data_IF_260636064727
#
_entry.id   IF_260636064727
#
_cell.length_a   1.000
_cell.length_b   1.000
_cell.length_c   1.000
_cell.angle_alpha   90.00
_cell.angle_beta   90.00
_cell.angle_gamma   90.00
#
_symmetry.space_group_name_H-M   'P 1'
#
loop_
_entity.id
_entity.type
_entity.pdbx_description
1 polymer ?
#
# COMPACT_ATOMS: atom_id res chain seq x y z
N UNK A 1 22.46 1.58 -20.36
CA UNK A 1 22.20 1.26 -18.85
C UNK A 1 20.65 1.28 -18.46
N UNK A 2 20.56 -0.01 -17.70
CA UNK A 2 19.39 -0.17 -17.41
C UNK A 2 19.27 0.70 -16.22
N UNK A 3 18.69 1.57 -16.08
CA UNK A 3 18.46 2.22 -14.67
C UNK A 3 17.27 1.22 -13.57
N UNK A 4 17.80 0.62 -12.59
CA UNK A 4 17.38 0.39 -11.79
C UNK A 4 16.15 0.94 -11.28
N UNK A 5 15.43 0.98 -11.13
CA UNK A 5 14.25 2.12 -10.07
C UNK A 5 14.07 0.86 -8.83
N UNK A 6 14.40 1.95 -7.69
CA UNK A 6 14.50 1.39 -6.67
C UNK A 6 12.70 1.70 -6.19
N UNK A 7 12.66 0.53 -5.61
CA UNK A 7 10.84 0.45 -5.60
C UNK A 7 10.63 0.61 -4.14
N UNK A 8 11.51 0.44 -2.83
CA UNK A 8 11.28 0.36 -1.25
C UNK A 8 12.65 0.46 -0.99
N UNK A 9 12.81 0.97 0.53
CA UNK A 9 13.71 0.92 1.13
C UNK A 9 13.64 1.26 2.26
N UNK A 10 14.80 0.77 3.63
CA UNK A 10 13.95 0.91 4.85
C UNK A 10 15.61 1.74 6.18
N UNK A 11 14.96 2.50 6.22
CA UNK A 11 16.53 3.09 7.29
C UNK A 11 16.95 1.63 7.78
N UNK A 12 18.28 1.57 8.74
CA UNK A 12 18.57 0.39 9.74
C UNK A 12 18.68 1.18 11.04
N UNK A 13 18.33 2.11 11.28
CA UNK A 13 18.18 3.27 12.23
C UNK A 13 17.03 3.09 12.80
N UNK A 14 16.95 2.69 14.14
CA UNK A 14 15.62 2.35 14.83
C UNK A 14 14.73 3.48 14.93
N UNK A 15 15.58 4.98 15.27
CA UNK A 15 15.00 5.71 15.11
C UNK A 15 13.91 6.71 13.85
N UNK A 16 14.63 6.37 12.84
CA UNK A 16 14.46 6.40 11.33
C UNK A 16 13.34 5.16 10.53
N UNK A 17 13.62 4.00 10.83
CA UNK A 17 12.94 3.12 10.27
C UNK A 17 11.18 2.74 9.96
N UNK A 18 10.92 3.57 11.11
CA UNK A 18 8.89 4.08 10.54
C UNK A 18 8.91 5.08 9.57
N UNK A 19 10.31 6.33 9.28
CA UNK A 19 9.89 6.90 7.98
C UNK A 19 10.16 6.13 6.43
N UNK A 20 8.88 6.85 5.85
CA UNK A 20 8.67 6.54 4.42
C UNK A 20 9.97 7.42 3.33
N UNK A 21 10.04 6.12 2.90
CA UNK A 21 11.45 6.92 2.16
C UNK A 21 11.08 6.74 0.38
N UNK A 22 11.88 7.10 -0.22
CA UNK A 22 11.77 7.57 -1.82
C UNK A 22 10.74 8.38 -2.34
N UNK A 23 9.78 7.79 -3.09
CA UNK A 23 8.88 8.55 -3.36
C UNK A 23 7.25 8.32 -3.10
N UNK A 24 7.86 7.99 -1.51
CA UNK A 24 6.30 7.80 -0.03
C UNK A 24 6.99 8.42 1.03
N UNK A 25 8.11 9.26 0.77
CA UNK A 25 8.19 10.87 1.91
C UNK A 25 7.79 11.16 1.88
N UNK A 26 7.26 11.82 3.16
CA UNK A 26 6.53 12.74 3.71
C UNK A 26 6.27 14.14 3.09
N UNK A 27 7.84 14.24 2.86
CA UNK A 27 7.80 15.65 2.03
C UNK A 27 7.72 15.69 0.57
N UNK A 28 7.17 14.25 -0.02
CA UNK A 28 7.09 14.05 -1.06
C UNK A 28 5.56 14.23 -1.71
N UNK A 29 5.39 13.82 -3.08
CA UNK A 29 3.92 13.80 -3.85
C UNK A 29 2.92 12.85 -2.51
N UNK A 30 3.35 11.67 -2.44
CA UNK A 30 2.47 10.90 -1.76
C UNK A 30 2.42 11.57 -0.28
N UNK A 31 3.61 11.89 0.47
CA UNK A 31 3.29 12.83 1.46
C UNK A 31 2.03 13.82 1.63
N UNK A 32 2.04 14.13 0.38
CA UNK A 32 1.41 15.74 0.83
C UNK A 32 0.22 15.20 0.31
N UNK A 33 -0.49 14.01 -0.61
CA UNK A 33 -2.08 13.35 -0.39
C UNK A 33 -2.03 13.01 0.62
N UNK A 34 -1.66 12.31 1.30
CA UNK A 34 -2.06 11.52 2.86
C UNK A 34 -2.15 12.84 3.50
N UNK A 35 -1.56 13.87 3.77
CA UNK A 35 -1.77 15.55 5.06
C UNK A 35 -3.17 15.56 4.51
N UNK A 36 -3.09 16.35 3.27
CA UNK A 36 -4.26 16.75 2.66
C UNK A 36 -5.71 15.95 2.97
N UNK A 37 -5.04 14.37 2.59
CA UNK A 37 -6.67 13.55 2.60
C UNK A 37 -7.23 13.09 4.33
N UNK A 38 -7.90 13.89 4.96
CA UNK A 38 -7.91 13.82 6.36
C UNK A 38 -8.83 12.50 6.39
N UNK A 39 -8.17 11.70 6.53
CA UNK A 39 -8.64 10.20 6.79
C UNK A 39 -9.40 10.01 8.19
N UNK A 40 -10.60 9.41 8.52
CA UNK A 40 -11.30 9.23 9.71
C UNK A 40 -10.34 8.08 10.37
N UNK A 41 -10.51 7.80 11.60
CA UNK A 41 -10.23 7.75 12.59
C UNK A 41 -10.13 5.50 12.18
N UNK A 42 -11.04 5.57 11.72
CA UNK A 42 -12.25 4.19 11.25
C UNK A 42 -11.70 3.74 9.75
N UNK A 43 -11.08 4.36 8.86
CA UNK A 43 -10.94 4.56 7.47
C UNK A 43 -10.16 3.28 7.33
N UNK A 44 -11.40 2.75 6.23
CA UNK A 44 -10.41 1.54 5.69
C UNK A 44 -10.10 1.80 4.15
N UNK A 45 -8.88 1.64 4.18
CA UNK A 45 -7.91 1.66 2.57
C UNK A 45 -7.33 0.52 2.40
N UNK A 46 -7.36 0.06 1.28
CA UNK A 46 -7.32 -0.41 -0.08
C UNK A 46 -5.73 -0.31 -0.67
N UNK A 47 -4.80 -0.86 -0.53
CA UNK A 47 -3.48 -0.43 -1.24
C UNK A 47 -3.56 -1.89 -2.52
N UNK A 48 -3.49 -1.51 -3.85
CA UNK A 48 -3.11 -2.52 -4.88
C UNK A 48 -1.47 -2.50 -5.15
N UNK A 49 -0.67 -3.34 -4.91
CA UNK A 49 0.48 -3.33 -4.64
C UNK A 49 1.21 -3.45 -3.12
N UNK A 50 2.38 -3.95 -2.93
CA UNK A 50 2.67 -4.22 -1.46
C UNK A 50 3.86 -3.43 -1.45
N UNK A 51 4.86 -4.23 -2.60
CA UNK A 51 6.32 -3.40 -2.50
C UNK A 51 7.23 -3.72 -1.26
N UNK A 52 7.86 -3.00 -0.51
CA UNK A 52 7.98 -3.52 0.30
C UNK A 52 7.39 -2.82 2.21
N UNK A 53 6.10 -2.59 1.95
CA UNK A 53 4.86 -2.39 2.79
C UNK A 53 5.34 -0.56 3.41
N UNK A 54 6.12 -0.23 2.19
CA UNK A 54 6.50 1.15 2.90
C UNK A 54 4.67 2.40 3.06
N UNK A 55 4.04 2.49 2.72
CA UNK A 55 2.94 2.72 2.42
C UNK A 55 2.02 2.06 3.86
N UNK A 56 2.38 1.23 4.68
CA UNK A 56 1.78 1.55 6.37
C UNK A 56 2.17 2.46 7.07
N UNK A 57 3.61 3.45 6.75
CA UNK A 57 3.82 4.08 7.84
C UNK A 57 2.71 5.22 7.80
N UNK A 58 2.20 5.19 6.45
CA UNK A 58 0.66 5.87 6.72
C UNK A 58 -0.40 5.70 7.72
N UNK A 59 -0.76 4.54 7.67
CA UNK A 59 -1.70 3.97 8.66
C UNK A 59 -1.14 4.29 10.28
N UNK A 60 -2.66 4.98 10.59
CA UNK A 60 -3.15 5.35 11.90
C UNK A 60 -3.87 4.45 12.88
N UNK A 61 -4.37 4.65 14.49
CA UNK A 61 -4.51 3.65 15.11
C UNK A 61 -6.14 3.99 14.60
N UNK A 62 -6.65 2.54 14.24
CA UNK A 62 -8.02 2.19 14.12
C UNK A 62 -8.18 2.23 13.07
N UNK A 63 -7.47 2.30 11.80
CA UNK A 63 -7.61 2.33 10.64
C UNK A 63 -7.42 0.90 10.18
N UNK A 64 -8.23 0.60 8.90
CA UNK A 64 -7.66 -0.66 8.31
C UNK A 64 -7.41 -0.71 7.13
N UNK A 65 -5.94 -1.39 7.17
CA UNK A 65 -5.37 -1.06 5.67
C UNK A 65 -5.53 -2.79 4.95
N UNK A 66 -5.54 -2.55 3.83
CA UNK A 66 -5.10 -4.05 3.12
C UNK A 66 -4.75 -4.03 1.90
N UNK A 67 -3.68 -4.75 1.66
CA UNK A 67 -2.75 -4.43 1.07
C UNK A 67 -2.86 -5.78 0.04
N UNK A 68 -2.93 -5.76 -1.47
CA UNK A 68 -3.10 -6.75 -2.37
C UNK A 68 -2.26 -6.98 -2.80
N UNK A 69 -1.22 -8.27 -3.09
CA UNK A 69 0.13 -8.75 -4.15
C UNK A 69 0.29 -9.80 -5.03
N UNK A 70 0.23 -9.82 -5.79
CA UNK A 70 0.30 -11.07 -6.92
C UNK A 70 1.13 -12.22 -6.81
N UNK A 71 2.63 -11.26 -6.00
CA UNK A 71 3.73 -11.84 -6.35
C UNK A 71 4.10 -12.37 -4.46
N UNK A 72 4.11 -13.40 -4.37
CA UNK A 72 3.99 -14.30 -2.75
C UNK A 72 5.33 -14.22 -2.16
N UNK A 73 6.44 -14.06 -3.25
CA UNK A 73 7.77 -13.85 -2.61
C UNK A 73 7.59 -12.25 -2.16
N UNK A 74 7.26 -11.47 -3.01
CA UNK A 74 6.86 -9.69 -2.00
C UNK A 74 6.41 -9.84 -1.07
N UNK A 75 5.37 -10.94 -0.71
CA UNK A 75 4.48 -11.05 0.44
C UNK A 75 5.48 -11.80 1.38
N UNK A 76 6.24 -12.49 1.23
CA UNK A 76 7.16 -13.10 1.87
C UNK A 76 8.43 -11.92 2.64
N UNK A 77 8.78 -11.49 1.76
CA UNK A 77 9.94 -10.90 2.08
C UNK A 77 9.42 -9.56 2.78
N UNK A 78 8.05 -8.76 2.11
CA UNK A 78 7.57 -7.51 2.89
C UNK A 78 7.00 -8.02 4.81
N UNK A 79 6.28 -9.37 4.58
CA UNK A 79 6.47 -9.68 5.83
C UNK A 79 7.50 -10.39 7.13
N UNK A 80 8.54 -10.16 6.77
CA UNK A 80 9.64 -10.99 7.09
C UNK A 80 10.16 -9.56 8.12
N UNK A 81 10.33 -9.52 9.25
CA UNK A 81 10.68 -8.12 10.23
C UNK A 81 12.03 -8.44 9.91
N UNK A 82 12.49 -9.21 9.44
CA UNK A 82 14.54 -9.61 9.14
C UNK A 82 15.17 -8.64 8.02
N UNK A 83 14.10 -8.44 7.11
CA UNK A 83 13.83 -7.61 5.61
C UNK A 83 12.95 -5.65 6.49
N UNK A 84 12.12 -6.16 6.29
CA UNK A 84 11.56 -5.04 6.11
C UNK A 84 10.23 -4.98 7.72
N UNK A 85 10.07 -3.94 8.34
CA UNK A 85 9.51 -3.77 9.59
C UNK A 85 8.38 -2.55 9.38
N UNK A 86 7.90 -2.47 8.47
CA UNK A 86 6.63 -1.65 8.25
C UNK A 86 5.40 -1.93 8.37
N UNK A 87 4.83 -3.06 7.49
CA UNK A 87 3.85 -3.75 8.39
C UNK A 87 3.41 -3.98 9.81
N UNK A 88 4.60 -4.91 10.41
CA UNK A 88 4.93 -4.99 11.90
C UNK A 88 4.79 -4.05 13.01
N UNK A 89 5.23 -2.47 12.26
CA UNK A 89 5.24 -1.71 12.75
C UNK A 89 3.89 -0.46 12.69
N UNK A 90 3.64 -0.60 11.87
CA UNK A 90 1.90 -0.23 11.54
C UNK A 90 0.71 -0.91 12.64
N UNK A 91 0.73 -2.05 12.65
CA UNK A 91 0.51 -2.87 13.57
C UNK A 91 0.59 -2.83 14.90
N UNK A 92 1.29 -2.44 15.39
CA UNK A 92 2.27 -2.51 16.68
C UNK A 92 1.75 -0.25 17.30
N UNK A 93 1.52 -0.39 15.96
CA UNK A 93 0.81 1.28 16.29
C UNK A 93 -1.02 1.63 16.54
N UNK A 94 -1.11 0.18 16.26
CA UNK A 94 -2.68 -0.32 16.54
C UNK A 94 -3.08 -0.27 14.98
N UNK A 95 -3.11 0.21 14.26
CA UNK A 95 -3.42 0.04 12.58
C UNK A 95 -3.80 -1.65 12.54
N UNK A 96 -5.28 -2.04 12.31
CA UNK A 96 -5.16 -3.31 11.46
C UNK A 96 -4.68 -3.76 9.86
N UNK A 97 -3.62 -4.34 9.93
CA UNK A 97 -3.11 -4.18 8.48
C UNK A 97 -3.51 -6.01 7.98
N UNK A 98 -3.80 -6.15 7.47
CA UNK A 98 -3.77 -7.41 6.08
C UNK A 98 -3.33 -7.41 4.70
N UNK A 99 -2.42 -8.39 4.56
CA UNK A 99 -1.92 -8.19 3.33
C UNK A 99 -2.80 -9.78 2.66
N UNK A 100 -3.99 -9.71 1.26
CA UNK A 100 -4.40 -10.20 0.52
C UNK A 100 -3.33 -10.97 -0.98
N UNK A 101 -3.13 -12.24 -0.91
CA UNK A 101 -2.21 -12.15 -1.88
C UNK A 101 -3.22 -12.81 -3.33
N UNK A 102 -2.72 -12.56 -4.40
CA UNK A 102 -3.63 -12.74 -5.87
C UNK A 102 -4.11 -11.10 -6.21
N UNK A 103 -4.62 -10.76 -7.74
CA UNK A 103 -4.99 -10.24 -8.43
C UNK A 103 -5.99 -9.22 -7.69
N UNK A 104 -5.44 -8.07 -7.23
CA UNK A 104 -6.16 -6.88 -6.69
C UNK A 104 -7.17 -6.97 -7.10
N UNK A 105 -7.67 -6.52 -8.51
CA UNK A 105 -8.74 -6.10 -9.31
C UNK A 105 -10.04 -7.56 -9.19
N UNK A 106 -9.48 -8.85 -9.17
CA UNK A 106 -10.45 -9.87 -8.81
C UNK A 106 -10.76 -9.70 -6.89
N UNK A 107 -9.54 -9.80 -6.47
CA UNK A 107 -9.87 -9.67 -4.46
C UNK A 107 -10.83 -8.65 -4.67
N UNK A 108 -10.29 -7.64 -4.91
CA UNK A 108 -11.59 -6.06 -4.98
C UNK A 108 -13.25 -6.00 -5.23
N UNK A 109 -13.24 -7.00 -6.51
CA UNK A 109 -14.47 -7.51 -7.12
C UNK A 109 -15.20 -8.64 -5.49
N UNK A 110 -14.60 -9.03 -5.01
CA UNK A 110 -15.40 -10.03 -3.73
C UNK A 110 -15.64 -9.00 -2.56
N UNK A 111 -15.18 -7.98 -2.87
CA UNK A 111 -15.41 -7.17 -1.74
C UNK A 111 -16.69 -6.39 -1.45
N UNK A 112 -17.72 -5.74 -0.56
CA UNK A 112 -18.43 -5.35 -0.72
C UNK A 112 -18.59 -3.76 -1.52
N UNK A 113 -19.61 -3.31 -1.70
CA UNK A 113 -19.58 -2.21 -2.43
C UNK A 113 -19.92 -0.53 -1.24
N UNK A 114 -19.04 0.41 -1.58
CA UNK A 114 -19.15 1.68 -0.63
C UNK A 114 -18.89 0.88 0.92
N UNK A 115 -17.40 0.20 0.77
CA UNK A 115 -16.65 -0.51 1.88
C UNK A 115 -15.38 0.51 2.30
N UNK A 116 -14.85 1.19 1.48
CA UNK A 116 -13.67 1.81 1.49
C UNK A 116 -13.71 2.93 1.38
N UNK A 117 -12.97 3.82 1.92
CA UNK A 117 -12.71 5.58 2.12
C UNK A 117 -11.32 5.72 0.88
N UNK A 118 -10.52 4.82 1.01
CA UNK A 118 -9.67 5.33 -0.47
C UNK A 118 -9.15 4.24 -0.69
N UNK A 119 -8.70 3.55 -2.51
CA UNK A 119 -7.79 3.26 -2.70
C UNK A 119 -7.09 3.32 -3.54
N UNK A 120 -5.81 2.89 -3.23
CA UNK A 120 -4.31 3.35 -3.43
C UNK A 120 -3.79 2.47 -4.82
N UNK A 121 -3.22 3.42 -5.97
CA UNK A 121 -2.60 1.82 -6.42
C UNK A 121 -1.27 2.48 -6.65
N UNK A 122 -0.46 1.39 -6.62
CA UNK A 122 0.62 1.10 -6.42
C UNK A 122 1.65 -0.06 -7.04
N UNK A 123 0.92 -0.49 -7.82
CA UNK A 123 1.74 -1.78 -8.70
C UNK A 123 2.11 -1.32 -9.91
N UNK A 124 3.67 -1.85 -10.04
CA UNK A 124 3.96 -1.59 -11.23
C UNK A 124 4.49 -3.22 -12.00
N UNK A 125 4.43 -3.42 -12.75
CA UNK A 125 4.88 -4.58 -13.65
C UNK A 125 6.05 -3.75 -14.87
N UNK A 126 7.54 -4.10 -14.18
CA UNK A 126 8.67 -3.34 -14.88
C UNK A 126 8.61 -1.84 -14.54
N UNK A 127 8.39 -1.15 -15.67
CA UNK A 127 8.18 0.71 -15.52
C UNK A 127 6.63 1.30 -15.62
N UNK A 128 6.10 0.55 -15.43
CA UNK A 128 4.56 0.88 -15.60
C UNK A 128 3.39 -0.08 -14.71
N UNK A 129 2.51 0.67 -14.46
CA UNK A 129 1.04 0.61 -13.83
C UNK A 129 0.75 -0.31 -14.82
N UNK A 130 0.38 -1.95 -14.60
CA UNK A 130 -0.66 -2.63 -15.13
C UNK A 130 -2.01 -2.33 -16.32
N UNK A 131 -1.79 -2.07 -17.83
CA UNK A 131 -3.23 -1.67 -17.93
C UNK A 131 -4.26 -2.25 -17.52
N UNK A 132 -4.48 -3.63 -17.33
CA UNK A 132 -5.88 -4.35 -16.39
C UNK A 132 -6.02 -3.14 -15.23
N UNK A 133 -5.08 -2.76 -14.69
CA UNK A 133 -5.55 -1.80 -13.19
C UNK A 133 -6.00 -0.74 -13.69
N UNK A 134 -6.08 0.01 -15.09
CA UNK A 134 -6.33 1.73 -14.97
C UNK A 134 -7.38 1.45 -16.21
N UNK A 135 -7.46 0.12 -16.44
CA UNK A 135 -8.78 -0.09 -17.35
C UNK A 135 -10.36 0.55 -17.58
N UNK A 136 -11.26 0.46 -18.32
CA UNK A 136 -12.45 1.44 -17.55
C UNK A 136 -13.63 0.65 -16.83
N UNK A 137 -13.33 -0.76 -16.56
CA UNK A 137 -13.65 -1.55 -15.89
C UNK A 137 -13.42 -1.65 -14.43
N UNK A 138 -11.84 -1.29 -14.67
CA UNK A 138 -11.23 -1.44 -12.88
C UNK A 138 -11.38 -0.10 -12.29
N UNK A 139 -11.77 1.01 -13.25
CA UNK A 139 -11.99 2.72 -12.58
C UNK A 139 -13.43 2.02 -12.13
N UNK A 140 -14.61 1.82 -13.09
CA UNK A 140 -15.49 1.82 -12.61
C UNK A 140 -15.35 0.32 -11.73
N UNK A 141 -15.22 -0.47 -11.47
CA UNK A 141 -14.84 -1.09 -10.28
C UNK A 141 -14.87 -0.46 -9.05
N UNK A 142 -13.44 0.43 -9.03
CA UNK A 142 -13.05 0.83 -7.96
C UNK A 142 -13.91 2.16 -6.97
N UNK A 143 -14.60 2.84 -8.03
CA UNK A 143 -15.94 3.60 -7.95
C UNK A 143 -17.13 3.44 -6.74
N UNK A 144 -17.59 1.69 -7.04
CA UNK A 144 -18.22 0.99 -6.51
C UNK A 144 -17.74 0.46 -5.40
N UNK A 145 -16.81 0.23 -5.17
CA UNK A 145 -16.04 0.15 -3.64
C UNK A 145 -15.63 1.52 -2.51
N UNK A 146 -15.41 2.45 -3.70
CA UNK A 146 -15.57 3.88 -2.71
C UNK A 146 -17.03 4.20 -2.06
#
# INVERSE_FOLDING_TARGET
>A
MHGRTLHGQQSLDPSRREEPSTYFARSGPVGDVFAALKLKPDARVAVVGLGTGTLACYARLGQRWTFYEIDDAVVRVAEDEGCFTYLADARRRGAEVAVIEGDARLRLADAPDAALDLIVLDAFSSDAVPVHLLSREAIALYRRKL
#
